data_IF_815293200563
#
_entry.id   IF_815293200563
#
_cell.length_a   1.000
_cell.length_b   1.000
_cell.length_c   1.000
_cell.angle_alpha   90.00
_cell.angle_beta   90.00
_cell.angle_gamma   90.00
#
_symmetry.space_group_name_H-M   'P 1'
#
loop_
_entity.id
_entity.type
_entity.pdbx_description
1 polymer ?
#
# COMPACT_ATOMS: atom_id res chain seq x y z
N UNK A 1 -21.33 -27.12 -21.83
CA UNK A 1 -21.93 -28.08 -22.36
C UNK A 1 -20.41 -28.80 -22.53
N UNK A 2 -19.86 -29.91 -21.46
CA UNK A 2 -18.74 -30.48 -21.48
C UNK A 2 -18.94 -32.02 -22.23
N UNK A 3 -18.52 -32.06 -22.98
CA UNK A 3 -18.58 -33.64 -23.68
C UNK A 3 -17.66 -34.16 -22.94
N UNK A 4 -18.43 -35.37 -22.39
CA UNK A 4 -18.04 -36.54 -21.37
C UNK A 4 -16.69 -37.78 -22.25
N UNK A 5 -15.47 -37.83 -21.36
CA UNK A 5 -14.78 -38.10 -21.92
C UNK A 5 -14.76 -39.62 -21.84
N UNK A 6 -16.02 -40.19 -21.16
CA UNK A 6 -16.43 -41.27 -20.88
C UNK A 6 -16.71 -41.99 -22.04
N UNK A 7 -17.82 -41.11 -22.86
CA UNK A 7 -18.19 -41.66 -24.03
C UNK A 7 -17.66 -42.02 -25.09
N UNK A 8 -16.19 -41.37 -25.22
CA UNK A 8 -15.36 -41.66 -26.38
C UNK A 8 -14.42 -42.87 -25.72
N UNK A 9 -14.10 -43.21 -25.03
CA UNK A 9 -13.67 -44.23 -24.56
C UNK A 9 -14.68 -45.71 -24.57
N UNK A 10 -15.61 -45.66 -24.69
CA UNK A 10 -16.83 -46.30 -24.77
C UNK A 10 -16.82 -47.00 -26.14
N UNK A 11 -16.76 -45.60 -27.04
CA UNK A 11 -16.71 -45.58 -28.36
C UNK A 11 -15.51 -46.41 -29.16
N UNK A 12 -14.83 -45.96 -28.73
CA UNK A 12 -13.11 -46.96 -29.18
C UNK A 12 -13.09 -48.26 -28.67
N UNK A 13 -13.86 -48.79 -26.98
CA UNK A 13 -13.78 -50.53 -26.72
C UNK A 13 -14.49 -50.85 -27.22
N UNK A 14 -15.75 -50.70 -27.99
CA UNK A 14 -17.11 -51.25 -28.38
C UNK A 14 -16.91 -51.59 -30.17
N UNK A 15 -15.88 -51.33 -30.87
CA UNK A 15 -15.76 -51.72 -32.10
C UNK A 15 -15.52 -53.06 -32.45
N UNK A 16 -15.62 -54.05 -32.76
CA UNK A 16 -15.85 -55.25 -33.43
C UNK A 16 -14.50 -55.16 -33.94
N UNK A 17 -13.67 -56.11 -33.56
CA UNK A 17 -12.69 -57.25 -34.26
C UNK A 17 -12.92 -57.80 -35.36
N UNK A 18 -12.92 -57.40 -36.75
CA UNK A 18 -13.17 -58.03 -37.67
C UNK A 18 -11.60 -59.09 -37.62
N UNK A 19 -11.64 -60.13 -38.05
CA UNK A 19 -10.38 -60.69 -38.20
C UNK A 19 -9.73 -60.71 -40.02
N UNK A 20 -8.84 -60.85 -39.93
CA UNK A 20 -7.84 -60.80 -41.24
C UNK A 20 -8.71 -61.88 -42.30
N UNK A 21 -9.02 -61.08 -43.45
CA UNK A 21 -8.93 -61.60 -44.58
C UNK A 21 -8.75 -60.52 -46.12
N UNK A 22 -7.63 -61.05 -46.58
CA UNK A 22 -7.49 -60.31 -48.00
C UNK A 22 -8.76 -60.33 -49.15
N UNK A 23 -9.52 -58.90 -49.30
CA UNK A 23 -9.76 -58.49 -50.69
C UNK A 23 -10.12 -56.92 -50.55
N UNK A 24 -9.67 -55.98 -50.98
CA UNK A 24 -9.19 -55.18 -52.03
C UNK A 24 -10.82 -54.55 -51.98
N UNK A 25 -11.65 -53.84 -51.03
CA UNK A 25 -12.54 -53.21 -51.03
C UNK A 25 -12.38 -51.80 -51.08
N UNK A 26 -13.11 -50.97 -51.98
CA UNK A 26 -12.92 -49.64 -52.06
C UNK A 26 -13.78 -49.21 -50.62
N UNK A 27 -12.89 -48.19 -50.24
CA UNK A 27 -13.50 -47.71 -48.91
C UNK A 27 -14.95 -46.96 -49.05
N UNK A 28 -15.62 -47.23 -48.35
CA UNK A 28 -16.90 -46.21 -48.62
C UNK A 28 -16.65 -44.67 -48.50
N UNK A 29 -17.45 -43.76 -49.45
CA UNK A 29 -17.04 -42.39 -49.32
C UNK A 29 -17.70 -41.65 -47.84
N UNK A 30 -18.42 -42.83 -46.89
CA UNK A 30 -19.02 -42.41 -45.61
C UNK A 30 -17.86 -42.05 -44.42
N UNK A 31 -16.64 -42.69 -44.65
CA UNK A 31 -15.70 -42.76 -43.80
C UNK A 31 -14.86 -41.64 -44.00
N UNK A 32 -14.41 -40.90 -45.42
CA UNK A 32 -13.84 -39.78 -45.71
C UNK A 32 -14.56 -37.99 -44.91
N UNK A 33 -16.27 -38.70 -45.09
CA UNK A 33 -16.94 -37.39 -44.53
C UNK A 33 -17.00 -37.51 -43.02
N UNK A 34 -17.09 -38.41 -42.38
CA UNK A 34 -16.92 -38.67 -40.96
C UNK A 34 -15.19 -38.01 -40.50
N UNK A 35 -14.92 -38.69 -40.94
CA UNK A 35 -13.29 -37.96 -40.65
C UNK A 35 -13.08 -36.13 -40.85
N UNK A 36 -13.86 -35.94 -41.90
CA UNK A 36 -13.56 -34.63 -42.54
C UNK A 36 -14.37 -33.83 -41.44
N UNK A 37 -15.84 -34.04 -41.08
CA UNK A 37 -16.60 -33.53 -39.97
C UNK A 37 -15.82 -33.47 -38.87
N UNK A 38 -15.36 -34.09 -38.21
CA UNK A 38 -14.58 -34.29 -37.21
C UNK A 38 -14.16 -33.50 -36.85
N UNK A 39 -12.65 -33.24 -37.59
CA UNK A 39 -11.80 -32.14 -37.92
C UNK A 39 -12.43 -30.95 -38.16
N UNK A 40 -13.15 -30.76 -39.06
CA UNK A 40 -14.24 -29.42 -38.98
C UNK A 40 -14.47 -28.87 -37.13
N UNK A 41 -15.42 -29.68 -36.69
CA UNK A 41 -15.50 -29.55 -35.27
C UNK A 41 -14.55 -29.36 -34.41
N UNK A 42 -13.08 -29.63 -34.69
CA UNK A 42 -12.37 -29.87 -33.53
C UNK A 42 -11.63 -28.42 -33.99
N UNK A 43 -11.71 -28.41 -35.14
CA UNK A 43 -11.03 -27.01 -35.28
C UNK A 43 -11.79 -25.51 -35.41
N UNK A 44 -12.94 -25.89 -35.75
CA UNK A 44 -14.38 -24.67 -35.24
C UNK A 44 -14.20 -24.55 -33.13
N UNK A 45 -13.96 -26.09 -32.43
CA UNK A 45 -13.82 -25.46 -31.26
C UNK A 45 -12.76 -25.01 -30.51
N UNK A 46 -11.60 -25.31 -31.48
CA UNK A 46 -10.22 -24.45 -30.95
C UNK A 46 -10.39 -23.28 -31.45
N UNK A 47 -10.93 -22.88 -32.29
CA UNK A 47 -11.03 -21.34 -32.97
C UNK A 47 -12.11 -20.76 -31.78
N UNK A 48 -13.44 -21.59 -31.42
CA UNK A 48 -13.80 -20.71 -30.10
C UNK A 48 -13.38 -20.68 -28.83
N UNK A 49 -12.25 -21.94 -28.77
CA UNK A 49 -11.45 -21.75 -27.37
C UNK A 49 -10.57 -20.51 -27.74
N UNK A 50 -10.09 -20.27 -28.41
CA UNK A 50 -8.56 -18.85 -29.28
C UNK A 50 -9.99 -17.49 -28.82
N UNK A 51 -10.92 -17.76 -29.37
CA UNK A 51 -11.85 -16.44 -28.93
C UNK A 51 -11.97 -15.81 -27.09
N UNK A 52 -12.06 -17.27 -26.13
CA UNK A 52 -12.41 -16.65 -24.98
C UNK A 52 -11.23 -16.05 -24.01
N UNK A 53 -10.23 -16.89 -24.82
CA UNK A 53 -8.87 -16.26 -24.31
C UNK A 53 -8.21 -14.54 -23.53
N UNK A 54 -9.18 -13.81 -24.83
CA UNK A 54 -8.53 -12.79 -24.73
C UNK A 54 -9.42 -12.17 -23.26
N UNK A 55 -9.29 -12.73 -22.11
CA UNK A 55 -9.31 -11.85 -20.35
C UNK A 55 -8.93 -10.38 -21.41
N UNK A 56 -9.92 -9.74 -21.24
CA UNK A 56 -10.04 -7.81 -21.62
C UNK A 56 -8.93 -8.08 -20.24
N UNK A 57 -8.14 -7.29 -20.10
CA UNK A 57 -7.33 -6.94 -18.76
C UNK A 57 -8.46 -5.81 -18.50
N UNK A 58 -8.90 -5.91 -17.35
CA UNK A 58 -10.04 -4.75 -17.11
C UNK A 58 -9.33 -3.32 -16.84
N UNK A 59 -9.56 -2.61 -17.50
CA UNK A 59 -8.60 -0.92 -17.78
C UNK A 59 -9.02 -0.89 -15.90
N UNK A 60 -7.56 -0.60 -15.37
CA UNK A 60 -7.41 -0.26 -14.54
C UNK A 60 -8.37 1.37 -13.88
N UNK A 61 -8.94 1.91 -15.00
CA UNK A 61 -10.19 3.36 -15.34
C UNK A 61 -10.99 2.38 -16.30
N UNK A 62 -12.61 2.18 -16.15
CA UNK A 62 -13.27 2.21 -16.76
C UNK A 62 -14.01 3.52 -17.35
N UNK A 63 -13.27 3.63 -19.08
CA UNK A 63 -13.61 4.64 -20.01
C UNK A 63 -15.51 4.99 -19.93
N UNK A 64 -16.18 3.96 -19.61
CA UNK A 64 -17.38 4.36 -19.46
C UNK A 64 -18.43 4.65 -18.29
N UNK A 65 -17.29 4.68 -17.26
CA UNK A 65 -18.01 5.13 -16.08
C UNK A 65 -17.42 6.87 -16.30
N UNK A 66 -18.87 7.41 -15.89
CA UNK A 66 -18.77 9.09 -15.70
C UNK A 66 -18.64 9.27 -14.58
N UNK A 67 -17.07 9.76 -14.46
CA UNK A 67 -16.72 10.47 -13.27
C UNK A 67 -17.52 12.32 -13.01
N UNK A 68 -17.89 12.13 -12.61
CA UNK A 68 -18.36 13.63 -12.05
C UNK A 68 -17.70 14.46 -11.16
N UNK A 69 -16.67 15.35 -11.84
CA UNK A 69 -15.24 16.28 -10.88
C UNK A 69 -16.33 16.72 -9.49
N UNK A 70 -15.71 16.37 -8.57
CA UNK A 70 -15.98 17.21 -7.10
C UNK A 70 -15.27 18.62 -7.22
N UNK A 71 -16.26 19.33 -6.97
CA UNK A 71 -15.56 21.13 -6.83
C UNK A 71 -15.60 21.45 -5.41
N UNK A 72 -14.55 21.76 -4.96
CA UNK A 72 -14.35 22.29 -3.29
C UNK A 72 -13.96 23.69 -3.73
N UNK A 73 -14.74 24.82 -3.51
CA UNK A 73 -14.55 26.18 -3.83
C UNK A 73 -13.54 26.86 -2.85
N UNK A 74 -14.13 26.49 -1.81
CA UNK A 74 -13.19 26.73 -0.13
C UNK A 74 -11.70 25.87 -0.07
N UNK A 75 -11.88 24.75 -0.38
CA UNK A 75 -10.56 23.88 -0.34
C UNK A 75 -11.16 22.52 -0.80
N UNK A 76 -9.99 21.04 -0.79
CA UNK A 76 -10.17 20.03 -0.80
C UNK A 76 -9.57 19.13 -0.30
N UNK A 77 -10.18 17.82 0.45
CA UNK A 77 -8.65 16.94 1.05
C UNK A 77 -8.94 15.74 -0.04
N UNK A 78 -7.94 15.18 -0.30
CA UNK A 78 -8.04 13.75 -0.74
C UNK A 78 -6.93 12.62 -0.53
N UNK A 79 -7.71 11.50 0.15
CA UNK A 79 -6.48 10.53 0.47
C UNK A 79 -6.97 9.36 -0.27
N UNK A 80 -6.37 8.04 -0.01
CA UNK A 80 -6.57 6.91 -0.15
C UNK A 80 -7.65 6.31 0.97
N UNK A 81 -7.90 6.83 2.03
CA UNK A 81 -8.77 6.76 2.80
C UNK A 81 -10.07 7.56 3.22
N UNK A 82 -11.42 7.24 3.12
CA UNK A 82 -12.43 8.18 3.68
C UNK A 82 -12.06 8.96 4.63
N UNK A 83 -12.02 8.21 5.82
CA UNK A 83 -12.11 9.20 7.18
C UNK A 83 -10.53 9.66 7.46
N UNK A 84 -10.10 9.37 7.25
CA UNK A 84 -8.61 10.34 6.70
C UNK A 84 -9.14 11.88 5.82
N UNK A 85 -9.47 11.54 4.92
CA UNK A 85 -9.61 12.72 4.24
C UNK A 85 -11.06 13.64 4.76
N UNK A 86 -11.88 12.86 5.27
CA UNK A 86 -12.95 13.87 6.27
C UNK A 86 -12.02 14.21 7.57
N UNK A 87 -11.39 13.84 7.95
CA UNK A 87 -10.30 14.53 8.99
C UNK A 87 -9.99 15.71 7.99
N UNK A 88 -9.26 15.49 7.76
CA UNK A 88 -8.89 16.85 6.93
C UNK A 88 -9.96 17.92 6.33
N UNK A 89 -10.51 17.53 5.85
CA UNK A 89 -12.06 18.79 5.43
C UNK A 89 -12.50 19.18 6.61
N UNK A 90 -12.78 18.45 7.40
CA UNK A 90 -13.45 19.49 9.09
C UNK A 90 -12.29 20.40 9.47
N UNK A 91 -11.32 19.70 9.24
CA UNK A 91 -10.05 20.80 9.91
C UNK A 91 -10.01 22.20 9.04
N UNK A 92 -10.23 22.00 7.42
CA UNK A 92 -10.31 23.39 6.75
C UNK A 92 -11.79 23.86 7.08
N UNK A 93 -12.30 23.41 7.52
CA UNK A 93 -13.78 23.95 7.84
C UNK A 93 -13.67 24.83 9.60
N UNK A 94 -12.93 23.91 10.21
CA UNK A 94 -12.89 24.41 11.63
C UNK A 94 -11.36 26.37 11.59
N UNK A 95 -11.20 26.34 10.09
CA UNK A 95 -10.63 27.52 10.01
C UNK A 95 -9.11 27.27 9.81
N UNK A 96 -8.38 25.64 9.98
CA UNK A 96 -7.45 25.38 9.37
C UNK A 96 -7.24 25.33 7.99
N UNK A 97 -5.38 26.19 8.22
CA UNK A 97 -4.87 26.02 6.70
C UNK A 97 -4.90 24.18 5.47
N UNK A 98 -4.21 24.65 4.66
CA UNK A 98 -4.07 23.54 3.92
C UNK A 98 -3.01 22.69 4.39
N UNK A 99 -1.87 22.86 5.41
CA UNK A 99 -0.98 22.13 6.18
C UNK A 99 -1.33 21.40 7.43
N UNK A 100 -2.30 22.43 7.93
CA UNK A 100 -3.11 21.77 9.23
C UNK A 100 -3.98 20.53 8.93
N UNK A 101 -4.75 20.73 7.83
CA UNK A 101 -5.37 19.55 6.79
C UNK A 101 -4.68 17.97 6.71
N UNK A 102 -3.18 18.41 6.14
CA UNK A 102 -2.21 17.87 5.37
C UNK A 102 -2.11 17.14 6.90
N UNK A 103 -1.34 17.75 8.07
CA UNK A 103 -0.98 16.89 9.25
C UNK A 103 -1.97 15.93 9.80
N UNK A 104 -2.94 16.70 9.85
CA UNK A 104 -4.19 16.44 10.63
C UNK A 104 -4.74 14.16 9.96
N UNK A 105 -5.15 15.04 8.25
CA UNK A 105 -4.95 13.24 7.45
C UNK A 105 -3.86 12.23 7.25
N UNK A 106 -2.61 12.74 7.60
CA UNK A 106 -1.24 12.52 8.02
C UNK A 106 -1.35 11.57 9.30
N UNK A 107 -1.76 11.53 10.18
CA UNK A 107 -2.11 11.03 11.77
C UNK A 107 -3.28 10.32 11.45
N UNK A 108 -4.42 10.62 10.55
CA UNK A 108 -5.51 9.90 10.80
C UNK A 108 -5.15 8.68 9.75
N UNK A 109 -4.45 8.90 8.82
CA UNK A 109 -3.85 8.12 7.85
C UNK A 109 -3.25 6.44 8.48
N UNK A 110 -2.39 7.32 9.89
CA UNK A 110 -1.59 6.29 10.55
C UNK A 110 -2.75 5.14 11.21
N UNK A 111 -3.83 5.78 11.90
CA UNK A 111 -4.92 5.43 12.20
C UNK A 111 -5.60 4.06 11.25
N UNK A 112 -6.46 4.51 10.14
CA UNK A 112 -7.38 4.45 9.46
C UNK A 112 -6.53 2.91 8.45
N UNK A 113 -5.17 3.82 7.70
CA UNK A 113 -4.48 2.84 6.42
C UNK A 113 -3.55 2.13 7.50
N UNK A 114 -3.28 1.31 8.27
CA UNK A 114 -1.97 0.73 9.04
C UNK A 114 -1.33 -0.09 7.85
N UNK A 115 -1.69 -0.22 6.62
CA UNK A 115 -1.07 -1.06 5.87
C UNK A 115 0.10 0.19 4.81
N UNK A 116 0.26 1.41 5.02
CA UNK A 116 0.42 2.00 4.49
C UNK A 116 0.81 3.64 5.11
N UNK A 117 0.26 3.93 5.76
CA UNK A 117 0.26 4.77 6.82
C UNK A 117 0.82 4.61 8.28
N UNK A 118 1.73 5.14 8.95
CA UNK A 118 1.93 5.00 10.20
C UNK A 118 3.20 5.65 10.99
N UNK A 119 3.30 5.82 12.11
CA UNK A 119 3.83 6.97 12.96
C UNK A 119 5.65 6.23 12.59
N UNK A 120 5.83 5.08 12.61
CA UNK A 120 7.22 4.32 12.42
C UNK A 120 7.71 4.50 11.07
N UNK A 121 6.92 4.83 10.17
CA UNK A 121 7.78 5.53 8.57
C UNK A 121 8.03 6.52 8.89
N UNK A 122 7.91 6.62 7.22
CA UNK A 122 8.11 8.65 7.24
C UNK A 122 7.65 8.83 5.75
N UNK A 123 8.35 9.74 5.15
CA UNK A 123 7.63 10.35 3.81
C UNK A 123 8.28 11.52 3.54
N UNK A 124 7.39 12.56 2.45
CA UNK A 124 7.62 13.63 1.71
C UNK A 124 6.24 14.46 2.08
N UNK A 125 6.85 15.84 2.33
CA UNK A 125 5.89 16.28 1.77
C UNK A 125 5.90 17.90 1.07
N UNK A 126 5.08 18.03 0.00
CA UNK A 126 4.93 19.19 -1.16
C UNK A 126 4.75 20.33 -0.50
N UNK A 127 4.76 21.64 -0.42
CA UNK A 127 3.94 23.24 0.28
C UNK A 127 4.61 23.98 -0.94
N UNK A 128 3.20 24.50 -1.06
CA UNK A 128 3.30 25.68 -2.01
C UNK A 128 2.54 26.72 -1.02
N UNK A 129 3.14 27.77 -1.07
CA UNK A 129 2.59 28.95 -0.10
C UNK A 129 2.34 29.90 -1.04
N UNK A 130 1.17 29.77 -1.54
CA UNK A 130 0.94 30.99 -2.80
C UNK A 130 1.14 32.57 -2.75
N UNK A 131 0.71 32.66 -1.43
CA UNK A 131 1.14 34.95 -1.06
C UNK A 131 2.68 34.64 -1.33
N UNK A 132 3.84 33.79 -1.14
CA UNK A 132 5.34 34.07 -1.41
C UNK A 132 5.71 33.06 -2.96
N UNK A 133 4.73 32.45 -3.81
CA UNK A 133 4.74 32.08 -5.06
C UNK A 133 5.97 31.11 -4.85
N UNK A 134 6.25 30.39 -3.38
CA UNK A 134 7.20 29.35 -3.18
C UNK A 134 6.82 28.36 -3.09
N UNK A 135 7.28 27.11 -3.23
CA UNK A 135 7.15 25.84 -3.13
C UNK A 135 8.26 25.45 -2.35
N UNK A 136 8.29 24.24 -1.08
CA UNK A 136 8.81 23.41 -0.72
C UNK A 136 8.95 22.49 -0.43
N UNK A 137 9.80 21.74 -0.20
CA UNK A 137 10.29 20.25 -0.42
C UNK A 137 10.56 19.75 0.97
N UNK A 138 9.71 19.08 2.19
CA UNK A 138 9.76 18.43 3.22
C UNK A 138 10.15 16.71 2.84
N UNK A 139 11.42 16.47 3.60
CA UNK A 139 11.98 15.81 3.49
C UNK A 139 11.96 15.02 5.04
N UNK A 140 11.26 14.12 5.18
CA UNK A 140 11.09 12.90 6.67
C UNK A 140 10.89 11.37 6.19
N UNK A 141 11.68 11.17 5.78
CA UNK A 141 11.68 9.69 4.68
C UNK A 141 12.68 9.48 6.23
N UNK A 142 12.59 7.73 6.39
CA UNK A 142 13.55 7.04 7.06
C UNK A 142 14.83 7.16 7.03
N UNK A 143 15.32 7.07 8.31
CA UNK A 143 17.06 7.25 7.98
C UNK A 143 17.78 5.78 8.09
N UNK A 144 18.82 5.70 8.20
CA UNK A 144 19.39 4.47 8.26
C UNK A 144 20.13 4.15 10.01
N UNK A 145 19.87 3.98 10.56
CA UNK A 145 20.48 3.96 11.97
C UNK A 145 22.18 3.67 11.72
N UNK A 146 22.65 4.60 12.71
CA UNK A 146 23.70 4.45 12.92
C UNK A 146 25.03 3.34 12.85
N UNK A 147 24.36 2.27 13.70
CA UNK A 147 25.01 1.38 13.05
C UNK A 147 24.59 -0.02 11.87
N UNK A 148 24.20 0.73 11.15
CA UNK A 148 23.91 0.11 9.83
C UNK A 148 25.36 -0.11 8.78
N UNK A 149 25.57 -1.24 8.44
CA UNK A 149 26.13 -1.28 7.64
C UNK A 149 26.26 -1.99 5.89
N UNK A 150 27.48 -2.06 5.07
CA UNK A 150 27.35 -1.93 3.89
C UNK A 150 26.45 -3.51 3.76
N UNK A 151 27.30 -4.73 4.63
CA UNK A 151 27.21 -6.06 4.34
C UNK A 151 25.75 -6.47 4.79
N UNK A 152 25.03 -5.59 6.00
CA UNK A 152 23.99 -6.01 6.85
C UNK A 152 23.33 -6.71 6.11
N UNK A 153 23.03 -7.01 5.38
CA UNK A 153 21.85 -8.06 4.42
C UNK A 153 22.64 -8.70 4.12
N UNK A 154 23.98 -9.72 4.35
CA UNK A 154 24.60 -10.18 3.50
C UNK A 154 24.12 -11.85 4.22
N UNK A 155 24.19 -12.98 3.50
CA UNK A 155 24.55 -13.79 4.16
C UNK A 155 25.67 -14.56 4.31
N UNK A 156 26.75 -15.62 4.74
CA UNK A 156 27.65 -16.15 5.10
C UNK A 156 28.16 -16.41 3.73
N UNK A 157 27.88 -16.74 2.76
CA UNK A 157 28.32 -16.69 1.34
C UNK A 157 28.39 -15.87 0.33
N UNK A 158 28.07 -14.69 1.21
CA UNK A 158 27.95 -13.02 0.57
C UNK A 158 26.73 -12.80 -0.49
N UNK A 159 25.93 -13.67 -0.27
CA UNK A 159 24.66 -13.73 -0.94
C UNK A 159 23.74 -12.65 -0.24
N UNK A 160 22.80 -11.38 -0.72
CA UNK A 160 21.49 -10.87 -0.62
C UNK A 160 20.54 -11.99 0.59
N UNK A 161 20.61 -11.14 1.59
CA UNK A 161 19.54 -12.23 2.23
C UNK A 161 18.22 -12.01 1.97
N UNK A 162 17.21 -12.22 1.70
CA UNK A 162 16.46 -11.02 0.93
C UNK A 162 14.96 -11.69 2.39
N UNK A 163 15.16 -12.47 3.25
CA UNK A 163 14.02 -13.00 3.98
C UNK A 163 14.62 -11.08 4.92
N UNK A 164 15.90 -11.40 5.39
CA UNK A 164 16.53 -10.44 6.30
C UNK A 164 15.88 -8.85 6.24
N UNK A 165 16.29 -8.78 4.50
CA UNK A 165 16.38 -7.55 4.02
C UNK A 165 15.01 -6.94 3.78
N UNK A 166 14.08 -7.71 3.39
CA UNK A 166 12.46 -7.74 3.72
C UNK A 166 11.61 -7.55 4.62
N UNK A 167 12.05 -8.56 5.50
CA UNK A 167 11.08 -8.85 6.87
C UNK A 167 12.00 -9.05 8.24
N UNK A 168 13.09 -8.62 7.76
CA UNK A 168 13.72 -8.71 9.03
C UNK A 168 13.89 -7.18 10.11
N UNK A 169 14.29 -7.03 11.38
CA UNK A 169 13.86 -6.10 12.06
C UNK A 169 15.27 -4.94 11.83
N UNK A 170 15.94 -5.29 11.49
CA UNK A 170 17.39 -4.73 11.10
C UNK A 170 17.28 -3.81 10.14
N UNK A 171 16.12 -4.47 8.88
CA UNK A 171 16.10 -3.46 7.85
C UNK A 171 14.83 -2.23 8.12
N UNK A 172 14.88 -2.25 9.21
CA UNK A 172 14.05 -1.13 10.32
C UNK A 172 14.59 0.53 10.05
N UNK A 173 14.14 1.33 9.36
CA UNK A 173 14.71 2.91 9.64
C UNK A 173 14.29 3.57 10.23
N UNK A 174 14.97 4.56 10.70
CA UNK A 174 14.65 5.15 11.85
C UNK A 174 13.38 6.56 11.71
N UNK A 175 12.25 6.55 12.19
CA UNK A 175 11.03 6.92 11.67
C UNK A 175 11.18 8.33 11.67
N UNK A 176 10.61 8.78 10.56
CA UNK A 176 10.51 10.30 10.36
C UNK A 176 8.89 11.02 10.54
N UNK A 177 8.20 10.12 10.38
CA UNK A 177 6.52 10.71 10.12
C UNK A 177 6.00 11.34 11.75
N UNK A 178 6.18 11.31 12.13
CA UNK A 178 6.23 12.41 13.47
C UNK A 178 6.68 13.59 13.45
N UNK A 179 8.43 13.55 13.21
CA UNK A 179 9.06 14.72 13.14
C UNK A 179 8.49 15.78 11.81
N UNK A 180 8.40 15.28 10.92
CA UNK A 180 7.59 15.51 9.74
C UNK A 180 6.73 16.48 9.93
N UNK A 181 5.65 15.73 10.28
CA UNK A 181 4.11 16.35 10.80
C UNK A 181 3.94 17.57 11.50
N UNK A 182 4.68 17.17 12.69
CA UNK A 182 4.93 18.21 13.69
C UNK A 182 5.90 19.78 12.60
N UNK A 183 6.89 18.98 12.22
CA UNK A 183 7.37 20.28 11.40
C UNK A 183 6.63 20.44 10.51
N UNK A 184 5.91 20.37 9.30
CA UNK A 184 4.92 20.99 8.68
C UNK A 184 4.22 21.74 9.48
N UNK A 185 3.50 21.38 10.94
CA UNK A 185 2.51 22.20 11.42
C UNK A 185 3.03 23.24 12.52
N UNK A 186 4.18 23.10 12.92
CA UNK A 186 5.07 24.04 13.73
C UNK A 186 5.57 25.50 13.01
N UNK A 187 5.69 25.34 11.09
CA UNK A 187 6.31 26.26 10.58
C UNK A 187 4.92 26.85 10.03
N UNK A 188 4.23 25.78 9.56
CA UNK A 188 2.80 26.46 8.55
C UNK A 188 1.81 26.49 8.99
N UNK A 189 1.62 25.48 9.90
CA UNK A 189 0.49 25.56 10.73
C UNK A 189 -0.09 26.85 11.24
N UNK A 190 -2.12 26.52 11.48
CA UNK A 190 -2.24 27.65 12.01
C UNK A 190 -3.59 27.22 13.41
N UNK A 191 -3.64 26.20 13.24
CA UNK A 191 -4.32 26.09 14.56
C UNK A 191 -3.64 25.13 15.51
N UNK A 192 -4.11 24.88 17.03
CA UNK A 192 -3.25 24.16 17.55
C UNK A 192 -2.94 22.89 17.76
N UNK A 193 -1.54 22.63 17.72
CA UNK A 193 -1.63 21.03 17.50
C UNK A 193 -2.68 20.05 17.86
N UNK A 194 -2.97 20.20 19.45
CA UNK A 194 -3.77 19.66 20.42
C UNK A 194 -5.64 19.34 19.45
N UNK A 195 -5.53 20.11 18.52
CA UNK A 195 -6.97 20.12 17.69
C UNK A 195 -6.24 19.29 16.21
N UNK A 196 -5.86 19.56 16.17
CA UNK A 196 -5.42 19.05 14.30
C UNK A 196 -4.99 17.59 14.71
N UNK A 197 -4.64 16.67 16.03
CA UNK A 197 -4.20 15.31 16.24
C UNK A 197 -5.20 14.98 17.21
N UNK A 198 -6.29 15.31 17.36
CA UNK A 198 -7.68 15.00 18.12
C UNK A 198 -8.65 13.78 17.47
N UNK A 199 -8.47 14.26 16.26
CA UNK A 199 -9.18 13.45 15.26
C UNK A 199 -8.58 11.62 15.53
N UNK A 200 -7.59 11.98 14.80
CA UNK A 200 -6.64 10.87 14.60
C UNK A 200 -6.68 9.69 16.67
N UNK A 201 -6.00 10.44 17.40
CA UNK A 201 -6.33 10.05 18.84
C UNK A 201 -7.90 9.39 19.11
N UNK A 202 -9.08 9.85 18.88
CA UNK A 202 -10.32 9.66 18.90
C UNK A 202 -10.49 8.41 17.85
N UNK A 203 -10.05 8.49 16.56
CA UNK A 203 -10.49 6.92 15.75
C UNK A 203 -9.39 5.91 16.06
N UNK A 204 -8.34 6.33 16.63
CA UNK A 204 -7.53 4.72 17.40
C UNK A 204 -8.36 4.52 18.82
N UNK A 205 -8.66 5.43 19.66
CA UNK A 205 -9.09 5.40 20.82
C UNK A 205 -10.89 4.14 20.49
N UNK A 206 -11.16 5.03 20.67
CA UNK A 206 -12.91 4.62 20.04
C UNK A 206 -12.90 3.60 18.58
N UNK A 207 -12.22 3.24 18.28
CA UNK A 207 -12.18 2.76 16.72
C UNK A 207 -12.64 3.37 15.33
N UNK A 208 -12.38 2.00 14.46
CA UNK A 208 -13.03 2.43 12.97
C UNK A 208 -14.04 1.26 12.59
N UNK A 209 -14.59 1.40 11.44
CA UNK A 209 -15.12 0.57 10.93
C UNK A 209 -14.22 -0.08 9.97
N UNK A 210 -14.13 -1.58 10.07
CA UNK A 210 -12.84 -1.56 8.85
C UNK A 210 -13.51 -1.69 7.69
N UNK A 211 -12.87 -1.45 6.71
CA UNK A 211 -13.15 -1.58 5.01
C UNK A 211 -12.94 -2.62 4.41
N UNK A 212 -13.45 -2.78 3.09
CA UNK A 212 -13.63 -3.77 2.61
C UNK A 212 -11.51 -4.09 2.09
N UNK A 213 -11.54 -2.81 2.02
CA UNK A 213 -9.75 -3.06 1.05
C UNK A 213 -8.61 -3.36 2.61
N UNK A 214 -9.01 -2.72 3.99
CA UNK A 214 -8.39 -3.10 4.80
C UNK A 214 -8.60 -4.67 5.66
N UNK A 215 -10.01 -5.09 5.55
CA UNK A 215 -10.08 -6.14 5.56
C UNK A 215 -9.16 -7.17 4.36
N UNK A 216 -9.51 -7.25 3.26
CA UNK A 216 -8.73 -8.23 2.37
C UNK A 216 -7.01 -8.06 2.45
N UNK A 217 -6.58 -6.44 3.02
CA UNK A 217 -5.37 -6.96 2.97
C UNK A 217 -4.82 -7.35 4.66
N UNK A 218 -5.60 -7.68 5.75
CA UNK A 218 -5.50 -8.25 7.27
C UNK A 218 -5.29 -9.64 6.44
N UNK A 219 -6.39 -10.15 6.16
CA UNK A 219 -7.05 -11.44 5.33
C UNK A 219 -5.42 -11.91 4.81
N UNK A 220 -4.89 -11.12 3.69
CA UNK A 220 -3.87 -11.71 2.92
C UNK A 220 -2.63 -11.57 3.60
N UNK A 221 -2.22 -11.05 4.48
CA UNK A 221 -1.13 -10.85 5.38
C UNK A 221 -1.45 -11.75 6.84
N UNK A 222 -2.43 -12.48 6.61
CA UNK A 222 -2.33 -13.08 7.98
C UNK A 222 -1.34 -14.54 8.19
N UNK A 223 -0.83 -14.87 7.42
CA UNK A 223 0.10 -16.32 7.65
C UNK A 223 1.41 -15.59 7.74
N UNK A 224 1.89 -14.52 6.80
CA UNK A 224 3.15 -13.29 7.51
C UNK A 224 3.25 -12.72 8.67
N UNK A 225 1.99 -12.03 9.41
CA UNK A 225 1.57 -11.29 10.26
C UNK A 225 1.50 -12.26 11.47
N UNK A 226 0.94 -13.07 11.66
CA UNK A 226 0.78 -13.86 12.44
C UNK A 226 2.43 -14.43 13.48
N UNK A 227 3.24 -14.52 12.65
CA UNK A 227 4.58 -14.59 13.20
C UNK A 227 5.03 -13.74 14.07
N UNK A 228 4.38 -12.66 14.19
CA UNK A 228 4.80 -11.63 15.08
C UNK A 228 3.45 -11.43 15.95
N UNK A 229 4.18 -11.33 17.40
CA UNK A 229 3.08 -11.47 18.44
C UNK A 229 2.89 -10.66 18.36
N UNK A 230 3.33 -8.99 18.53
CA UNK A 230 2.76 -7.87 18.54
C UNK A 230 1.67 -7.44 17.46
N UNK A 231 2.20 -7.60 16.07
CA UNK A 231 1.26 -7.80 14.72
C UNK A 231 0.17 -8.58 14.81
N UNK A 232 0.25 -9.61 15.73
CA UNK A 232 -1.07 -10.55 15.82
C UNK A 232 -1.92 -9.64 17.02
N UNK A 233 -1.39 -9.40 17.86
CA UNK A 233 -1.99 -8.80 18.86
C UNK A 233 -2.51 -7.45 18.58
N UNK A 234 -2.35 -6.64 17.92
CA UNK A 234 -2.96 -5.24 17.00
C UNK A 234 -3.78 -5.04 15.68
N UNK A 235 -3.75 -6.17 15.06
CA UNK A 235 -4.00 -6.17 13.88
C UNK A 235 -5.13 -7.73 13.10
N UNK A 236 -4.96 -8.40 14.59
CA UNK A 236 -5.86 -9.74 14.69
C UNK A 236 -6.87 -9.85 15.67
N UNK A 237 -7.89 -10.48 15.60
CA UNK A 237 -8.98 -10.56 16.38
C UNK A 237 -8.46 -11.64 17.57
N UNK A 238 -8.43 -12.06 18.34
CA UNK A 238 -8.14 -12.77 19.87
C UNK A 238 -8.20 -14.32 19.46
N UNK A 239 -9.58 -14.96 18.55
CA UNK A 239 -9.52 -15.92 18.15
C UNK A 239 -7.99 -16.11 16.96
N UNK A 240 -7.38 -14.99 16.57
CA UNK A 240 -6.40 -14.97 15.83
C UNK A 240 -6.62 -14.75 13.99
N UNK A 241 -8.42 -14.68 14.25
CA UNK A 241 -9.06 -14.47 12.54
C UNK A 241 -8.57 -12.60 12.33
N UNK A 242 -8.53 -12.64 10.77
CA UNK A 242 -8.51 -10.84 10.31
C UNK A 242 -10.08 -10.62 10.47
N UNK A 243 -9.64 -9.35 10.87
CA UNK A 243 -10.91 -8.50 10.99
C UNK A 243 -11.96 -8.43 9.51
N UNK A 244 -12.86 -8.02 9.63
CA UNK A 244 -13.46 -8.38 9.10
C UNK A 244 -14.57 -7.03 8.13
N UNK A 245 -15.08 -6.53 6.66
CA UNK A 245 -15.93 -5.47 6.59
C UNK A 245 -16.53 -5.14 7.35
N UNK A 246 -17.26 -3.73 8.28
CA UNK A 246 -18.10 -3.69 9.04
C UNK A 246 -17.39 -3.71 10.86
N UNK A 247 -16.28 -4.82 10.76
CA UNK A 247 -16.02 -4.63 12.43
C UNK A 247 -15.40 -3.16 12.69
N UNK A 248 -15.38 -3.19 14.13
CA UNK A 248 -14.64 -2.11 14.49
C UNK A 248 -12.98 -2.76 15.27
N UNK A 249 -12.31 -2.26 14.59
CA UNK A 249 -10.61 -2.27 15.02
C UNK A 249 -10.60 -1.02 15.84
N UNK A 250 -9.64 -1.53 16.97
CA UNK A 250 -9.48 -0.33 18.10
C UNK A 250 -7.88 -0.31 17.97
N UNK A 251 -7.14 0.74 17.99
CA UNK A 251 -5.98 0.38 18.79
C UNK A 251 -5.88 1.42 19.39
N UNK A 252 -5.79 0.84 20.95
CA UNK A 252 -5.80 2.11 22.39
C UNK A 252 -4.08 2.28 22.54
N UNK A 253 -3.63 1.10 22.65
CA UNK A 253 -1.85 1.64 22.41
C UNK A 253 -1.46 2.69 21.47
N UNK A 254 -2.04 2.68 20.33
CA UNK A 254 -1.44 3.68 19.30
C UNK A 254 -2.44 4.99 19.93
N UNK A 255 -3.43 4.89 20.31
CA UNK A 255 -4.11 6.30 20.89
C UNK A 255 -3.08 7.03 22.11
N UNK A 256 -2.87 5.66 22.91
CA UNK A 256 -1.84 6.42 23.82
C UNK A 256 -0.55 7.11 23.37
N UNK A 257 0.05 6.49 22.20
CA UNK A 257 1.23 6.86 21.91
C UNK A 257 0.74 8.56 21.10
N UNK A 258 -0.27 8.81 20.60
CA UNK A 258 -0.74 9.93 20.00
C UNK A 258 -1.29 11.06 20.99
N UNK A 259 -1.39 10.67 22.37
CA UNK A 259 -1.75 11.65 23.41
C UNK A 259 -0.58 11.93 23.53
N UNK A 260 0.67 11.25 23.96
CA UNK A 260 1.95 11.50 24.29
C UNK A 260 2.44 12.15 23.30
N UNK A 261 2.22 12.11 21.93
CA UNK A 261 3.21 13.30 20.69
C UNK A 261 1.45 14.58 21.12
N UNK A 262 0.43 14.73 21.31
CA UNK A 262 -0.30 15.70 21.87
C UNK A 262 -0.08 16.90 22.44
N UNK A 263 0.62 16.13 24.00
CA UNK A 263 1.02 16.45 24.68
C UNK A 263 2.76 17.37 24.58
N UNK A 264 3.14 16.99 23.81
CA UNK A 264 4.64 16.52 24.41
C UNK A 264 5.64 17.17 23.23
N UNK A 265 5.07 16.69 22.12
CA UNK A 265 5.12 17.22 20.96
C UNK A 265 6.15 16.20 20.24
N UNK A 266 7.73 16.74 19.89
CA UNK A 266 8.55 15.36 19.36
C UNK A 266 8.85 14.83 20.48
N UNK A 267 8.83 15.26 21.86
CA UNK A 267 9.38 14.20 22.78
C UNK A 267 8.46 13.09 22.98
N UNK A 268 7.16 13.12 22.92
CA UNK A 268 6.27 12.25 22.67
C UNK A 268 6.36 10.93 22.39
N UNK A 269 7.51 10.63 21.29
CA UNK A 269 7.78 9.45 19.92
C UNK A 269 8.93 9.42 20.53
N UNK A 270 10.08 11.01 20.41
CA UNK A 270 11.58 10.34 20.11
C UNK A 270 12.11 10.63 21.23
N UNK A 271 11.64 10.56 22.25
CA UNK A 271 11.86 10.98 23.83
C UNK A 271 10.90 9.95 24.95
N UNK A 272 11.81 9.49 26.20
CA UNK A 272 10.53 8.76 27.06
C UNK A 272 10.10 7.88 26.79
N UNK A 273 8.74 7.60 27.22
CA UNK A 273 8.46 6.03 26.89
C UNK A 273 8.05 5.31 25.42
N UNK A 274 7.53 6.47 24.56
CA UNK A 274 7.59 5.26 23.47
C UNK A 274 8.79 5.28 22.58
N UNK A 275 9.54 6.36 23.02
CA UNK A 275 11.20 5.90 22.46
C UNK A 275 11.73 4.50 23.43
N UNK A 276 11.85 4.38 24.62
CA UNK A 276 11.66 3.29 25.40
C UNK A 276 11.05 1.90 24.69
N UNK A 277 10.24 1.73 24.46
CA UNK A 277 9.40 0.89 23.81
C UNK A 277 10.07 0.11 22.44
N UNK A 278 10.32 1.70 21.74
CA UNK A 278 11.10 1.34 20.19
C UNK A 278 12.54 0.50 20.45
N UNK A 279 12.77 0.79 21.54
CA UNK A 279 14.55 0.66 21.64
C UNK A 279 14.47 -0.96 22.57
N UNK A 280 13.48 -0.89 23.69
CA UNK A 280 13.40 -1.88 23.83
C UNK A 280 13.17 -3.22 22.93
N UNK A 281 12.13 -3.14 21.94
CA UNK A 281 11.84 -4.06 21.00
C UNK A 281 13.12 -4.22 20.36
N UNK A 282 13.71 -3.06 19.66
CA UNK A 282 14.92 -3.31 18.73
C UNK A 282 15.66 -4.00 19.35
N UNK A 283 16.75 -4.19 20.67
CA UNK A 283 17.22 -4.68 21.64
C UNK A 283 16.85 -6.43 21.83
N UNK A 284 15.18 -6.43 22.05
CA UNK A 284 14.80 -7.76 22.54
C UNK A 284 14.78 -8.94 20.88
N UNK A 285 15.01 -7.67 19.60
CA UNK A 285 14.59 -8.76 18.47
C UNK A 285 16.00 -8.71 17.40
N UNK A 286 16.73 -8.19 18.16
CA UNK A 286 17.97 -7.87 16.99
C UNK A 286 18.06 -6.43 16.30
N UNK A 287 17.21 -6.27 16.41
CA UNK A 287 17.20 -4.45 15.66
C UNK A 287 17.99 -3.59 16.05
N UNK A 288 18.35 -2.28 15.61
CA UNK A 288 19.90 -1.81 15.24
C UNK A 288 18.93 -0.16 15.62
N UNK A 289 17.79 0.32 15.67
CA UNK A 289 17.69 1.57 15.93
C UNK A 289 17.58 2.18 17.77
N UNK A 290 18.65 2.60 17.99
CA UNK A 290 18.62 3.24 19.30
C UNK A 290 18.27 4.70 19.64
N UNK A 291 18.64 4.83 21.01
CA UNK A 291 18.09 6.08 21.78
C UNK A 291 18.37 7.37 20.82
N UNK A 292 20.01 6.96 20.90
CA UNK A 292 20.64 8.30 19.85
C UNK A 292 20.06 8.26 18.42
N UNK A 293 19.84 7.35 17.92
CA UNK A 293 19.47 7.55 16.13
C UNK A 293 17.99 8.42 16.12
N UNK A 294 16.91 7.72 17.71
CA UNK A 294 15.86 8.58 17.45
C UNK A 294 15.81 9.96 17.94
N UNK A 295 16.20 10.37 19.24
CA UNK A 295 17.22 11.85 19.50
C UNK A 295 17.90 12.71 18.15
N UNK A 296 18.39 12.16 17.29
CA UNK A 296 19.09 12.90 16.52
C UNK A 296 18.46 12.96 15.03
N UNK A 297 17.47 11.86 15.29
CA UNK A 297 16.67 12.48 13.52
C UNK A 297 16.39 13.30 13.50
N UNK A 298 16.36 14.32 12.14
CA UNK A 298 16.16 15.55 11.34
C UNK A 298 15.49 15.43 10.38
N UNK A 299 14.32 16.46 10.36
CA UNK A 299 13.45 16.60 8.71
C UNK A 299 14.90 17.71 7.97
N UNK A 300 14.75 17.54 6.80
CA UNK A 300 15.64 17.92 5.68
C UNK A 300 14.38 19.00 4.87
N UNK A 301 14.66 20.23 5.19
CA UNK A 301 13.79 20.98 3.65
C UNK A 301 14.62 21.05 2.60
N UNK A 302 14.18 20.57 1.63
CA UNK A 302 14.89 21.08 0.46
C UNK A 302 14.47 21.40 -0.79
N UNK A 303 15.05 22.26 -1.94
CA UNK A 303 14.20 23.11 -3.06
C UNK A 303 14.05 21.81 -4.08
N UNK A 304 12.78 22.13 -4.05
CA UNK A 304 12.16 21.07 -5.78
C UNK A 304 12.53 21.17 -6.91
N UNK A 305 13.00 20.04 -7.30
CA UNK A 305 12.92 20.10 -8.71
C UNK A 305 11.73 20.34 -9.93
N UNK A 306 12.07 21.15 -10.53
CA UNK A 306 10.61 21.80 -11.30
C UNK A 306 11.27 21.96 -12.81
N UNK A 307 10.40 21.67 -13.49
CA UNK A 307 10.15 21.90 -15.05
C UNK A 307 9.13 21.97 -15.29
N UNK A 308 9.06 22.48 -17.29
CA UNK A 308 8.05 23.14 -17.69
C UNK A 308 7.28 21.74 -19.00
N UNK A 309 6.22 22.50 -18.44
CA UNK A 309 5.08 21.10 -19.47
C UNK A 309 4.50 22.09 -19.75
N UNK A 310 4.01 22.24 -20.76
CA UNK A 310 3.50 23.20 -21.97
C UNK A 310 3.50 24.44 -21.23
N UNK A 311 2.46 25.74 -20.33
CA UNK A 311 2.58 26.97 -20.12
C UNK A 311 2.62 26.58 -18.40
N UNK A 312 2.50 25.45 -17.47
CA UNK A 312 2.68 24.97 -16.40
C UNK A 312 4.16 24.60 -15.59
N UNK A 313 4.11 25.77 -14.89
CA UNK A 313 5.47 24.71 -14.02
C UNK A 313 4.64 23.59 -12.55
N UNK A 314 6.08 22.58 -13.32
CA UNK A 314 5.52 21.51 -12.32
C UNK A 314 6.56 21.76 -11.81
N UNK A 315 6.29 21.04 -10.45
CA UNK A 315 7.47 21.01 -9.52
C UNK A 315 7.47 19.93 -8.79
N UNK A 316 8.46 19.04 -8.40
CA UNK A 316 8.06 17.69 -7.48
C UNK A 316 9.27 17.38 -6.56
N UNK A 317 8.97 16.27 -5.71
CA UNK A 317 9.81 15.79 -4.85
C UNK A 317 11.19 15.35 -5.54
N UNK A 318 12.86 16.41 -4.84
CA UNK A 318 14.13 15.89 -5.25
C UNK A 318 14.60 14.83 -4.62
N UNK A 319 16.03 14.10 -5.24
CA UNK A 319 15.93 13.51 -4.27
C UNK A 319 16.49 13.88 -2.86
N UNK A 320 16.43 12.44 -2.04
CA UNK A 320 16.34 11.09 -2.37
C UNK A 320 14.82 10.16 -2.73
N UNK A 321 14.25 11.27 -3.43
CA UNK A 321 13.08 10.47 -4.05
C UNK A 321 13.54 10.65 -5.42
N UNK A 322 13.66 9.85 -6.48
CA UNK A 322 13.49 9.32 -7.92
C UNK A 322 12.16 9.94 -8.33
N UNK A 323 10.96 10.04 -8.16
CA UNK A 323 10.03 10.56 -8.60
C UNK A 323 9.84 11.57 -9.70
N UNK A 324 10.14 12.70 -8.52
CA UNK A 324 10.11 14.26 -9.58
C UNK A 324 11.21 14.00 -10.42
N UNK A 325 12.30 13.85 -10.34
CA UNK A 325 13.24 13.88 -11.46
C UNK A 325 12.73 13.35 -12.79
N UNK A 326 12.02 11.57 -12.60
CA UNK A 326 11.23 11.44 -13.53
C UNK A 326 10.64 11.69 -14.55
N UNK A 327 9.50 12.86 -13.37
CA UNK A 327 8.02 13.32 -13.76
C UNK A 327 8.67 14.20 -14.74
N UNK A 328 9.85 14.68 -14.25
CA UNK A 328 10.19 16.18 -15.26
C UNK A 328 10.92 15.52 -16.18
N UNK A 329 11.60 14.65 -16.43
CA UNK A 329 12.29 14.03 -17.54
C UNK A 329 11.19 13.61 -18.57
N UNK A 330 9.88 13.08 -17.81
CA UNK A 330 9.19 12.78 -19.11
C UNK A 330 8.13 13.29 -19.38
N UNK A 331 7.76 14.30 -18.82
CA UNK A 331 7.13 15.88 -19.47
C UNK A 331 8.01 16.50 -20.33
N UNK A 332 8.96 16.88 -20.24
CA UNK A 332 9.91 17.64 -21.41
C UNK A 332 10.50 16.78 -22.37
#
# INVERSE_FOLDING_TARGET
MLIDCDLVDWIVKNLPQAGRRHTMYKLPRILSTVVTKTKVCLLANFFLLACFSHAKEAAIIDPSARFHPVYGERGMVVSQEMLASQVGADILNRGGNAVDAAVATGFALAVTLPRAGNLGGGGFMMIHLADEGKTIALDYREMAPAAAGRDMFLNEAGEVDNQKAWFGIESSGVPGSVAGLLHAHDTYGRLDFADVIAPAIKLAAEGFEVTVDLSSSLASRLSRMAKHQASKKYFYKPDGSAYQHGEVLRQTDLAETLKRIASEGRAGFYQGKTAEFIVAEMQRSGGLITYEDLNNYKVVSREPVCGQYHQNKVCAMPPPSSGGVHLVQMLN
#
